data_IF_753047858896
#
_entry.id   IF_753047858896
#
_cell.length_a   1.000
_cell.length_b   1.000
_cell.length_c   1.000
_cell.angle_alpha   90.00
_cell.angle_beta   90.00
_cell.angle_gamma   90.00
#
_symmetry.space_group_name_H-M   'P 1'
#
loop_
_entity.id
_entity.type
_entity.pdbx_description
1 polymer ?
#
# COMPACT_ATOMS: atom_id res chain seq x y z
N UNK A 1 -6.85 -20.31 1.56
CA UNK A 1 -8.07 -20.24 1.49
C UNK A 1 -8.73 -20.89 2.97
N UNK A 2 -9.10 -19.72 3.45
CA UNK A 2 -9.78 -20.81 4.92
C UNK A 2 -10.64 -21.46 4.64
N UNK A 3 -10.69 -22.83 4.80
CA UNK A 3 -11.58 -24.34 4.18
C UNK A 3 -13.62 -23.61 4.30
N UNK A 4 -13.47 -22.86 5.42
CA UNK A 4 -14.66 -23.00 5.97
C UNK A 4 -15.21 -21.80 5.57
N UNK A 5 -15.09 -20.80 4.51
CA UNK A 5 -15.12 -19.38 3.80
C UNK A 5 -15.24 -20.00 2.36
N UNK A 6 -15.08 -20.82 1.73
CA UNK A 6 -14.79 -21.37 0.91
C UNK A 6 -15.77 -21.20 -0.61
N UNK A 7 -17.05 -20.90 0.40
CA UNK A 7 -18.47 -20.95 -0.52
C UNK A 7 -18.86 -19.69 -0.49
N UNK A 8 -18.30 -18.63 0.47
CA UNK A 8 -18.47 -17.32 0.90
C UNK A 8 -18.09 -16.78 -0.61
N UNK A 9 -18.88 -15.80 -1.26
CA UNK A 9 -18.04 -14.24 -2.25
C UNK A 9 -16.88 -13.83 -1.06
N UNK A 10 -16.22 -13.40 -2.17
CA UNK A 10 -15.53 -12.12 -1.59
C UNK A 10 -15.79 -10.98 -0.14
N UNK A 11 -16.82 -10.58 -0.63
CA UNK A 11 -17.12 -9.38 0.04
C UNK A 11 -17.66 -10.43 1.60
N UNK A 12 -18.14 -11.35 1.59
CA UNK A 12 -18.68 -11.96 2.45
C UNK A 12 -18.04 -12.42 3.48
N UNK A 13 -16.74 -13.11 2.76
CA UNK A 13 -15.47 -13.51 3.87
C UNK A 13 -15.02 -12.41 4.48
N UNK A 14 -14.87 -10.92 3.75
CA UNK A 14 -14.10 -9.67 4.38
C UNK A 14 -15.13 -9.62 5.51
N UNK A 15 -16.53 -9.28 5.81
CA UNK A 15 -17.38 -9.28 6.72
C UNK A 15 -17.45 -9.70 7.65
N UNK A 16 -17.18 -11.70 7.44
CA UNK A 16 -17.31 -12.55 8.32
C UNK A 16 -15.84 -12.66 8.90
N UNK A 17 -14.73 -12.31 8.59
CA UNK A 17 -13.38 -12.19 9.13
C UNK A 17 -13.69 -10.91 9.99
N UNK A 18 -14.50 -9.85 9.79
CA UNK A 18 -14.24 -8.61 10.44
C UNK A 18 -13.08 -7.59 9.82
N UNK A 19 -12.78 -8.08 8.12
CA UNK A 19 -11.43 -7.26 7.53
C UNK A 19 -12.16 -6.00 6.85
N UNK A 20 -12.10 -4.75 6.57
CA UNK A 20 -12.27 -3.69 5.86
C UNK A 20 -11.56 -3.96 4.26
N UNK A 21 -12.46 -3.67 3.95
CA UNK A 21 -12.37 -3.32 1.82
C UNK A 21 -11.10 -2.69 1.49
N UNK A 22 -11.39 -3.22 0.40
CA UNK A 22 -9.51 -2.35 -0.46
C UNK A 22 -9.93 -1.28 -0.18
N UNK A 23 -10.83 -0.48 -0.57
CA UNK A 23 -11.70 0.51 -0.78
C UNK A 23 -11.67 1.44 0.36
N UNK A 24 -12.19 0.87 1.55
CA UNK A 24 -11.90 1.10 3.39
C UNK A 24 -10.28 1.90 3.33
N UNK A 25 -9.78 0.77 2.85
CA UNK A 25 -8.03 0.33 2.95
C UNK A 25 -7.51 1.87 2.58
N UNK A 26 -8.14 2.23 1.26
CA UNK A 26 -7.44 3.28 0.65
C UNK A 26 -8.25 4.63 1.21
N UNK A 27 -9.16 4.69 1.38
CA UNK A 27 -10.02 6.08 1.67
C UNK A 27 -9.21 6.41 3.08
N UNK A 28 -9.19 5.67 4.10
CA UNK A 28 -8.66 5.76 5.21
C UNK A 28 -6.98 6.11 4.99
N UNK A 29 -6.29 5.37 4.09
CA UNK A 29 -4.61 5.93 4.00
C UNK A 29 -4.98 7.21 3.26
N UNK A 30 -5.84 7.66 2.08
CA UNK A 30 -5.60 8.96 2.04
C UNK A 30 -5.73 10.19 2.82
N UNK A 31 -7.07 10.24 3.50
CA UNK A 31 -7.04 10.73 4.96
C UNK A 31 -5.98 10.99 6.08
N UNK A 32 -5.05 10.04 6.37
CA UNK A 32 -4.00 9.79 6.90
C UNK A 32 -3.12 10.87 6.29
N UNK A 33 -3.10 10.24 4.72
CA UNK A 33 -1.64 11.42 4.15
C UNK A 33 -1.74 13.12 4.00
N UNK A 34 -3.97 13.20 3.93
CA UNK A 34 -4.16 14.21 4.10
C UNK A 34 -4.05 15.21 5.62
N UNK A 35 -4.54 14.26 6.13
CA UNK A 35 -4.38 14.90 7.93
C UNK A 35 -2.57 14.81 8.24
N UNK A 36 -1.48 14.63 7.82
CA UNK A 36 0.09 14.58 7.98
C UNK A 36 0.05 15.89 7.69
N UNK A 37 0.38 16.08 5.84
CA UNK A 37 0.02 17.29 5.21
C UNK A 37 -0.03 18.39 5.71
N UNK A 38 -1.41 18.49 6.52
CA UNK A 38 -2.30 19.59 6.91
C UNK A 38 -1.42 19.89 8.48
N UNK A 39 -1.28 18.85 9.27
CA UNK A 39 -0.82 19.32 10.33
C UNK A 39 1.32 19.24 10.38
N UNK A 40 1.76 19.44 8.95
CA UNK A 40 3.02 19.65 8.94
C UNK A 40 3.45 18.68 9.60
N UNK A 41 3.14 17.32 9.89
CA UNK A 41 3.75 15.97 10.27
C UNK A 41 4.79 15.23 8.90
N UNK A 42 4.20 16.02 8.17
CA UNK A 42 5.20 15.21 6.77
C UNK A 42 5.29 16.30 5.92
N UNK A 43 6.13 16.68 5.90
CA UNK A 43 7.29 17.60 5.19
C UNK A 43 7.39 16.96 3.71
N UNK A 44 6.30 17.16 2.64
CA UNK A 44 6.61 16.45 1.42
C UNK A 44 7.16 18.30 0.39
N UNK A 45 8.71 17.90 0.21
CA UNK A 45 9.21 18.39 -0.46
C UNK A 45 8.91 18.55 -2.22
N UNK A 46 8.71 19.78 -2.74
CA UNK A 46 8.12 19.35 -4.08
C UNK A 46 8.72 18.80 -4.90
N UNK A 47 9.82 18.59 -4.99
CA UNK A 47 11.21 17.50 -5.68
C UNK A 47 10.18 16.44 -5.43
N UNK A 48 10.23 16.28 -4.03
CA UNK A 48 9.41 14.53 -3.83
C UNK A 48 8.11 14.18 -4.95
N UNK A 49 7.45 15.17 -4.84
CA UNK A 49 5.91 15.13 -5.63
C UNK A 49 5.94 15.30 -6.57
N UNK A 50 7.08 15.61 -7.42
CA UNK A 50 7.08 15.56 -8.90
C UNK A 50 8.56 14.80 -9.22
N UNK A 51 9.09 14.02 -8.49
CA UNK A 51 9.99 13.05 -9.08
C UNK A 51 8.79 11.97 -10.16
N UNK A 52 9.22 11.56 -11.06
CA UNK A 52 8.18 10.43 -11.83
C UNK A 52 9.37 9.10 -11.08
N UNK A 53 8.49 8.45 -10.56
CA UNK A 53 9.06 7.35 -9.62
C UNK A 53 9.94 6.45 -11.32
N UNK A 54 10.50 6.71 -11.14
CA UNK A 54 11.27 5.37 -12.49
C UNK A 54 10.97 3.64 -11.82
N UNK A 55 9.71 3.07 -12.10
CA UNK A 55 9.49 2.20 -12.34
C UNK A 55 10.54 0.98 -11.60
N UNK A 56 10.40 1.31 -10.05
CA UNK A 56 10.84 0.52 -8.95
C UNK A 56 9.88 -0.30 -8.40
N UNK A 57 9.30 -1.05 -9.11
CA UNK A 57 9.02 -2.76 -8.68
C UNK A 57 9.74 -3.01 -8.13
N UNK A 58 8.88 -3.17 -6.29
CA UNK A 58 9.66 -3.66 -5.74
C UNK A 58 10.37 -5.24 -5.96
N UNK A 59 11.33 -5.01 -6.36
CA UNK A 59 12.42 -6.46 -6.93
C UNK A 59 12.77 -7.19 -5.22
N UNK A 60 11.93 -8.46 -5.44
CA UNK A 60 11.89 -8.98 -4.74
C UNK A 60 12.93 -10.57 -4.47
N UNK A 61 14.10 -9.90 -5.50
CA UNK A 61 15.32 -11.16 -5.44
C UNK A 61 16.74 -10.22 -4.79
N UNK A 62 17.46 -11.28 -4.01
CA UNK A 62 18.37 -10.61 -3.35
C UNK A 62 19.05 -10.24 -3.72
N UNK A 63 19.72 -9.18 -3.95
CA UNK A 63 20.91 -8.00 -4.81
C UNK A 63 21.96 -8.80 -4.18
N UNK A 64 22.76 -9.57 -5.41
CA UNK A 64 24.04 -9.95 -5.33
C UNK A 64 24.62 -9.09 -6.52
N UNK A 65 25.33 -8.04 -6.16
CA UNK A 65 26.15 -6.88 -6.59
C UNK A 65 27.15 -7.44 -6.70
N UNK A 66 27.80 -8.06 -7.86
CA UNK A 66 28.60 -8.84 -8.55
C UNK A 66 29.38 -8.00 -9.64
N UNK A 67 30.38 -7.40 -9.39
CA UNK A 67 31.34 -6.86 -10.61
C UNK A 67 30.93 -5.96 -11.21
N UNK A 68 31.05 -4.84 -11.53
CA UNK A 68 32.46 -4.20 -12.33
C UNK A 68 33.36 -3.62 -12.01
N UNK A 69 34.48 -4.35 -11.85
CA UNK A 69 36.25 -3.83 -12.39
C UNK A 69 36.80 -4.38 -11.24
#
# INVERSE_FOLDING_TARGET
>A
MVPELKDLTYEERLKEMGLPTLQDKRERGGLITMYKMVNGIEKIDKEDLLTEEDGRTRDHNGGKLECMQ
#
